data_IF_990731950970
#
_entry.id   IF_990731950970
#
_cell.length_a   1.000
_cell.length_b   1.000
_cell.length_c   1.000
_cell.angle_alpha   90.00
_cell.angle_beta   90.00
_cell.angle_gamma   90.00
#
_symmetry.space_group_name_H-M   'P 1'
#
loop_
_entity.id
_entity.type
_entity.pdbx_description
1 polymer ?
#
# COMPACT_ATOMS: atom_id res chain seq x y z
N UNK A 1 0.45 -26.87 5.52
CA UNK A 1 0.75 -26.34 4.76
C UNK A 1 0.45 -26.03 3.79
N UNK A 2 -0.80 -26.41 3.13
CA UNK A 2 -1.91 -25.89 2.23
C UNK A 2 -2.53 -24.49 2.38
N UNK A 3 -2.93 -24.59 3.48
CA UNK A 3 -3.77 -23.24 3.91
C UNK A 3 -2.62 -22.16 4.28
N UNK A 4 -2.07 -22.35 4.96
CA UNK A 4 -0.77 -20.82 4.36
C UNK A 4 -0.58 -20.99 3.15
N UNK A 5 -0.14 -21.32 2.47
CA UNK A 5 0.14 -20.66 1.12
C UNK A 5 -1.34 -20.08 0.59
N UNK A 6 -2.06 -20.71 0.59
CA UNK A 6 -3.50 -20.02 0.21
C UNK A 6 -3.95 -18.10 1.07
N UNK A 7 -3.86 -18.57 2.04
CA UNK A 7 -3.34 -16.92 2.90
C UNK A 7 -2.52 -15.83 2.15
N UNK A 8 -1.26 -16.64 2.08
CA UNK A 8 -0.28 -16.05 1.14
C UNK A 8 -0.51 -15.62 -0.21
N UNK A 9 -0.88 -16.59 -0.59
CA UNK A 9 -1.97 -15.65 -2.18
C UNK A 9 -2.76 -14.80 -1.87
N UNK A 10 -3.56 -14.94 -1.06
CA UNK A 10 -4.41 -13.93 -1.12
C UNK A 10 -3.79 -12.53 -0.68
N UNK A 11 -3.34 -12.81 0.52
CA UNK A 11 -2.47 -11.54 0.91
C UNK A 11 -1.79 -10.64 -0.60
N UNK A 12 -1.16 -11.25 -1.08
CA UNK A 12 -0.32 -10.85 -1.86
C UNK A 12 -1.36 -10.46 -2.89
N UNK A 13 -2.50 -10.79 -3.32
CA UNK A 13 -3.32 -10.96 -4.58
C UNK A 13 -3.93 -9.60 -4.21
N UNK A 14 -4.52 -9.36 -2.58
CA UNK A 14 -5.17 -7.69 -2.34
C UNK A 14 -3.83 -6.37 -2.57
N UNK A 15 -3.17 -6.59 -2.25
CA UNK A 15 -1.45 -6.04 -2.32
C UNK A 15 -1.25 -5.70 -3.28
N UNK A 16 -1.26 -6.44 -4.62
CA UNK A 16 -1.21 -6.27 -6.23
C UNK A 16 -2.40 -5.44 -6.56
N UNK A 17 -3.46 -5.90 -5.99
CA UNK A 17 -4.68 -4.85 -6.81
C UNK A 17 -5.02 -3.68 -5.87
N UNK A 18 -4.44 -3.15 -4.60
CA UNK A 18 -4.31 -1.65 -4.45
C UNK A 18 -2.95 -1.54 -5.13
N UNK A 19 -1.84 -1.74 -5.42
CA UNK A 19 -1.04 -0.76 -6.02
C UNK A 19 -1.33 -0.99 -7.08
N UNK A 20 -2.22 -1.40 -8.44
CA UNK A 20 -2.98 -1.32 -9.73
C UNK A 20 -3.58 -0.18 -9.25
N UNK A 21 -4.74 0.24 -8.46
CA UNK A 21 -6.02 0.54 -8.14
C UNK A 21 -5.08 2.17 -7.63
N UNK A 22 -3.81 2.09 -6.84
CA UNK A 22 -3.08 3.41 -6.34
C UNK A 22 -2.43 3.91 -7.81
N UNK A 23 -2.42 3.20 -8.83
CA UNK A 23 -1.15 3.70 -9.71
C UNK A 23 -2.67 4.09 -10.85
N UNK A 24 -3.10 3.76 -10.95
CA UNK A 24 -4.44 3.76 -11.68
C UNK A 24 -4.97 5.53 -11.01
N UNK A 25 -5.08 5.78 -10.17
CA UNK A 25 -5.41 6.85 -9.21
C UNK A 25 -4.52 8.14 -9.57
N UNK A 26 -3.47 7.35 -9.75
CA UNK A 26 -2.04 8.57 -9.51
C UNK A 26 -2.05 9.19 -11.54
N UNK A 27 -2.87 8.44 -11.99
CA UNK A 27 -2.80 8.78 -13.33
C UNK A 27 -4.06 9.56 -14.01
N UNK A 28 -4.98 9.11 -13.12
CA UNK A 28 -6.20 10.06 -13.12
C UNK A 28 -5.87 11.33 -12.07
N UNK A 29 -5.39 11.32 -11.32
CA UNK A 29 -4.67 12.73 -10.50
C UNK A 29 -3.93 13.57 -11.32
N UNK A 30 -3.26 12.80 -12.21
CA UNK A 30 -2.69 13.72 -12.83
C UNK A 30 -3.41 14.68 -14.11
N UNK A 31 -4.34 14.10 -14.46
CA UNK A 31 -5.32 14.19 -16.00
C UNK A 31 -5.57 15.49 -15.33
N UNK A 32 -6.32 15.45 -13.94
CA UNK A 32 -7.34 16.07 -13.19
C UNK A 32 -6.47 17.63 -12.53
N UNK A 33 -5.16 17.28 -12.38
CA UNK A 33 -3.89 18.22 -11.87
C UNK A 33 -4.01 19.26 -13.10
N UNK A 34 -3.58 18.98 -14.03
CA UNK A 34 -3.70 19.35 -15.63
C UNK A 34 -4.86 20.49 -16.12
N UNK A 35 -5.90 19.38 -15.88
CA UNK A 35 -7.24 20.70 -16.43
C UNK A 35 -7.46 20.90 -15.26
N UNK A 36 -7.35 21.29 -13.48
CA UNK A 36 -7.31 22.12 -12.54
C UNK A 36 -6.31 23.59 -12.51
N UNK A 37 -5.49 23.26 -13.28
CA UNK A 37 -3.69 23.85 -13.53
C UNK A 37 -4.68 25.15 -14.82
N UNK A 38 -5.17 24.50 -15.41
CA UNK A 38 -5.85 25.16 -16.50
C UNK A 38 -7.06 26.08 -16.25
N UNK A 39 -7.79 26.02 -15.59
CA UNK A 39 -8.86 26.39 -14.93
C UNK A 39 -8.59 27.55 -14.03
N UNK A 40 -7.44 27.32 -13.51
CA UNK A 40 -7.08 28.16 -11.88
C UNK A 40 -6.13 29.45 -13.07
N UNK A 41 -5.49 28.85 -13.98
CA UNK A 41 -4.25 30.03 -14.38
C UNK A 41 -5.00 30.64 -15.24
N UNK A 42 -6.87 30.64 -16.15
CA UNK A 42 -7.00 31.01 -16.88
C UNK A 42 -8.24 32.34 -16.04
N UNK A 43 -8.01 31.32 -15.05
CA UNK A 43 -9.26 32.54 -13.95
C UNK A 43 -8.08 33.58 -13.37
N UNK A 44 -6.80 33.05 -12.88
CA UNK A 44 -6.36 34.36 -12.12
C UNK A 44 -5.93 35.19 -13.61
N UNK A 45 -5.38 34.82 -14.72
CA UNK A 45 -4.38 35.39 -15.95
C UNK A 45 -5.78 36.62 -16.44
N UNK A 46 -7.03 36.35 -16.26
CA UNK A 46 -8.16 37.09 -16.98
C UNK A 46 -8.59 38.27 -15.77
N UNK A 47 -8.56 37.56 -14.09
CA UNK A 47 -8.39 38.90 -12.66
C UNK A 47 -7.58 39.40 -13.38
N UNK A 48 -6.16 39.45 -13.18
CA UNK A 48 -4.96 40.18 -13.16
C UNK A 48 -5.42 41.24 -14.28
N UNK A 49 -5.75 40.60 -15.31
CA UNK A 49 -5.22 41.29 -16.58
C UNK A 49 -6.52 42.73 -16.46
N UNK A 50 -7.89 42.07 -15.75
CA UNK A 50 -8.94 42.96 -16.29
C UNK A 50 -8.94 43.88 -14.58
N UNK A 51 -7.76 43.55 -13.80
CA UNK A 51 -7.11 44.23 -12.68
C UNK A 51 -6.30 45.63 -13.31
N UNK A 52 -5.77 45.34 -14.42
CA UNK A 52 -5.27 46.37 -15.31
C UNK A 52 -5.40 47.68 -15.88
N UNK A 53 -7.21 47.46 -15.51
CA UNK A 53 -8.23 48.89 -16.47
C UNK A 53 -7.97 48.83 -18.21
N UNK A 54 -7.41 48.29 -19.04
CA UNK A 54 -7.23 48.41 -20.37
C UNK A 54 -8.21 48.02 -21.13
N UNK A 55 -8.52 48.92 -21.86
CA UNK A 55 -9.29 48.48 -23.30
C UNK A 55 -9.12 47.39 -24.13
N UNK A 56 -9.26 46.28 -24.24
CA UNK A 56 -8.89 45.67 -25.24
C UNK A 56 -9.89 45.60 -26.50
N UNK A 57 -9.84 45.60 -28.04
CA UNK A 57 -10.73 44.35 -28.54
C UNK A 57 -10.23 43.17 -29.16
N UNK A 58 -10.56 42.37 -29.33
CA UNK A 58 -10.34 41.00 -30.40
C UNK A 58 -10.71 41.01 -31.62
N UNK A 59 -10.21 41.41 -32.92
CA UNK A 59 -11.53 40.63 -33.80
C UNK A 59 -11.54 38.88 -34.20
N UNK A 60 -12.59 39.08 -33.72
CA UNK A 60 -13.26 37.85 -34.19
C UNK A 60 -13.19 37.23 -35.69
N UNK A 61 -11.69 36.73 -35.93
CA UNK A 61 -11.06 35.69 -36.71
C UNK A 61 -11.19 34.33 -36.14
N UNK A 62 -12.74 33.57 -35.73
CA UNK A 62 -12.79 32.82 -35.50
C UNK A 62 -13.17 31.54 -36.94
N UNK A 63 -12.50 30.77 -36.66
CA UNK A 63 -12.58 29.80 -37.78
C UNK A 63 -11.75 29.59 -39.36
N UNK A 64 -10.93 30.61 -38.75
CA UNK A 64 -9.94 30.42 -39.89
C UNK A 64 -8.56 29.53 -39.74
N UNK A 65 -8.79 28.41 -40.18
CA UNK A 65 -6.96 27.65 -40.05
C UNK A 65 -5.90 28.79 -40.16
N UNK A 66 -5.18 29.91 -39.13
CA UNK A 66 -4.05 30.31 -39.68
C UNK A 66 -2.80 29.59 -39.76
N UNK A 67 -2.18 29.49 -41.15
CA UNK A 67 -0.66 28.51 -40.99
C UNK A 67 0.53 29.84 -40.09
N UNK A 68 0.26 31.07 -39.69
CA UNK A 68 1.35 32.39 -39.23
C UNK A 68 0.51 33.54 -38.54
N UNK A 69 0.61 33.98 -37.16
CA UNK A 69 0.58 34.40 -36.38
C UNK A 69 1.95 35.72 -36.50
N UNK A 70 1.60 36.64 -36.96
CA UNK A 70 2.17 38.06 -36.31
C UNK A 70 2.10 38.72 -35.04
N UNK A 71 2.92 39.20 -34.94
CA UNK A 71 3.16 40.01 -33.31
C UNK A 71 4.14 41.58 -33.72
N UNK A 72 3.64 42.21 -33.61
CA UNK A 72 3.94 43.46 -33.67
C UNK A 72 4.56 44.18 -32.31
N UNK A 73 5.52 44.34 -32.08
CA UNK A 73 6.43 44.70 -30.78
C UNK A 73 7.42 45.68 -31.02
N UNK A 74 7.94 46.69 -30.03
CA UNK A 74 9.07 47.56 -29.47
C UNK A 74 10.14 47.26 -31.03
N UNK A 75 10.64 45.33 -30.72
CA UNK A 75 11.59 45.49 -31.32
C UNK A 75 11.41 44.95 -32.69
N UNK A 76 10.32 45.20 -33.44
CA UNK A 76 9.82 44.77 -35.29
C UNK A 76 8.54 44.26 -35.02
N UNK A 77 8.34 43.67 -36.41
CA UNK A 77 7.04 42.51 -36.62
C UNK A 77 8.12 41.34 -36.54
N UNK A 78 7.31 40.41 -35.76
CA UNK A 78 7.31 38.65 -35.77
C UNK A 78 6.85 37.87 -36.46
N UNK A 79 7.18 37.32 -37.54
CA UNK A 79 6.21 35.77 -37.65
C UNK A 79 6.12 34.95 -37.34
N UNK A 80 5.68 34.68 -36.22
CA UNK A 80 5.25 32.70 -35.74
C UNK A 80 4.38 32.21 -36.88
N UNK A 81 5.14 30.62 -37.33
CA UNK A 81 4.45 29.96 -37.88
C UNK A 81 3.89 28.99 -36.73
N UNK A 82 2.49 28.45 -37.03
CA UNK A 82 2.04 27.89 -36.04
C UNK A 82 2.56 26.11 -36.37
N UNK A 83 3.14 25.66 -35.31
CA UNK A 83 3.45 24.37 -35.05
C UNK A 83 2.58 23.92 -34.82
N UNK A 84 1.81 22.64 -35.00
CA UNK A 84 0.39 21.76 -35.15
C UNK A 84 1.03 21.05 -33.36
N UNK A 85 2.49 20.82 -33.22
CA UNK A 85 2.47 19.96 -32.03
C UNK A 85 3.13 21.26 -30.74
N UNK A 86 2.86 22.25 -31.27
CA UNK A 86 3.75 22.87 -29.67
C UNK A 86 1.73 23.50 -29.61
N UNK A 87 0.82 23.52 -30.27
CA UNK A 87 -0.53 24.51 -30.54
C UNK A 87 -0.89 23.42 -29.53
N UNK A 88 -0.66 21.90 -29.71
CA UNK A 88 -1.47 20.69 -28.87
C UNK A 88 -0.81 20.63 -27.73
N UNK A 89 0.28 21.44 -27.15
CA UNK A 89 0.95 21.90 -25.81
C UNK A 89 0.06 23.02 -25.10
N UNK A 90 -0.46 23.44 -25.97
CA UNK A 90 -1.15 25.14 -25.05
C UNK A 90 -1.66 25.07 -24.04
N UNK A 91 -2.11 25.37 -23.13
CA UNK A 91 -2.37 25.33 -21.80
C UNK A 91 -3.95 26.01 -21.67
N UNK A 92 -3.58 26.74 -22.87
CA UNK A 92 -5.41 27.80 -23.05
C UNK A 92 -5.88 27.74 -24.15
N UNK A 93 -7.31 27.05 -24.74
CA UNK A 93 -7.18 26.97 -25.55
C UNK A 93 -7.58 28.45 -26.87
N UNK A 94 -7.10 28.63 -27.97
CA UNK A 94 -7.05 29.42 -28.45
C UNK A 94 -7.75 30.68 -28.25
N UNK A 95 -6.58 31.95 -28.22
CA UNK A 95 -7.30 33.40 -28.06
C UNK A 95 -6.69 34.07 -27.38
N UNK A 96 -7.84 34.42 -26.77
CA UNK A 96 -7.98 35.72 -25.53
C UNK A 96 -6.52 35.75 -24.57
N UNK A 97 -6.86 34.34 -23.66
CA UNK A 97 -6.22 34.30 -22.48
C UNK A 97 -4.55 34.05 -22.95
N UNK A 98 -3.85 33.51 -23.83
CA UNK A 98 -2.60 33.39 -24.05
C UNK A 98 -2.26 35.17 -24.34
N UNK A 99 -2.89 36.12 -24.90
CA UNK A 99 -2.53 37.04 -25.51
C UNK A 99 -2.75 38.30 -23.86
N UNK A 100 -3.61 38.01 -23.12
CA UNK A 100 -3.60 38.15 -21.45
C UNK A 100 -2.57 38.12 -20.74
N UNK A 101 -1.92 36.58 -20.67
CA UNK A 101 -0.77 36.38 -20.55
C UNK A 101 0.92 36.83 -20.92
N UNK A 102 0.80 37.10 -22.36
CA UNK A 102 1.38 37.83 -22.87
C UNK A 102 1.89 39.35 -22.15
N UNK A 103 0.58 40.15 -21.90
CA UNK A 103 0.65 41.51 -21.93
C UNK A 103 1.01 41.25 -20.45
N UNK A 104 0.64 40.29 -19.61
CA UNK A 104 1.14 40.38 -17.93
C UNK A 104 2.01 40.45 -17.93
N UNK A 105 2.80 39.84 -18.80
CA UNK A 105 4.52 39.42 -18.39
C UNK A 105 5.58 40.32 -19.08
N UNK A 106 4.77 40.91 -20.23
CA UNK A 106 5.96 42.33 -20.72
C UNK A 106 5.07 43.19 -19.56
N UNK A 107 4.42 43.04 -18.67
CA UNK A 107 4.17 44.71 -17.72
C UNK A 107 5.07 43.96 -16.04
N UNK A 108 5.56 42.79 -16.55
CA UNK A 108 6.12 42.18 -15.31
C UNK A 108 5.42 42.02 -14.29
N UNK A 109 3.73 41.45 -14.62
CA UNK A 109 2.71 41.35 -13.65
C UNK A 109 2.24 40.18 -14.18
N UNK A 110 2.93 38.95 -14.12
CA UNK A 110 2.37 37.39 -14.85
C UNK A 110 2.32 37.14 -13.13
N UNK A 111 1.08 36.69 -12.79
CA UNK A 111 0.87 36.22 -11.59
C UNK A 111 1.34 34.61 -11.04
N UNK A 112 2.58 34.10 -11.36
CA UNK A 112 2.70 32.32 -11.57
C UNK A 112 2.60 32.19 -9.94
N UNK A 113 2.92 32.66 -8.94
CA UNK A 113 3.13 32.37 -7.62
C UNK A 113 1.61 31.84 -7.30
N UNK A 114 0.51 33.26 -7.30
CA UNK A 114 -1.11 33.27 -7.33
C UNK A 114 -1.21 31.97 -8.09
N UNK A 115 -1.45 31.73 -9.24
CA UNK A 115 -2.01 30.34 -10.04
C UNK A 115 -0.86 29.18 -9.00
N UNK A 116 0.42 29.51 -8.96
CA UNK A 116 0.60 28.07 -8.00
C UNK A 116 -0.50 27.84 -6.89
N UNK A 117 -0.55 28.53 -5.89
CA UNK A 117 -1.00 29.06 -4.66
C UNK A 117 -2.81 28.37 -5.11
N UNK A 118 -3.31 29.05 -5.80
CA UNK A 118 -4.68 28.40 -5.72
C UNK A 118 -4.63 27.26 -6.94
N UNK A 119 -4.06 26.92 -7.25
CA UNK A 119 -3.97 25.25 -8.23
C UNK A 119 -3.24 24.60 -7.26
N UNK A 120 -2.78 24.56 -5.97
CA UNK A 120 -2.55 24.07 -4.75
C UNK A 120 -3.54 23.76 -3.85
N UNK A 121 -4.06 24.76 -3.92
CA UNK A 121 -5.28 24.81 -2.44
C UNK A 121 -6.53 23.56 -3.37
N UNK A 122 -6.47 23.88 -4.73
CA UNK A 122 -7.95 23.13 -5.36
C UNK A 122 -7.43 21.54 -5.15
N UNK A 123 -6.00 21.38 -5.58
CA UNK A 123 -6.03 20.13 -5.30
C UNK A 123 -5.59 19.41 -3.98
N UNK A 124 -5.16 20.29 -3.31
CA UNK A 124 -5.30 19.47 -1.91
C UNK A 124 -6.67 19.27 -1.02
N UNK A 125 -7.84 20.27 -1.82
CA UNK A 125 -9.13 19.58 -1.09
C UNK A 125 -9.55 18.53 -1.93
N UNK A 126 -9.24 18.34 -3.20
CA UNK A 126 -9.45 16.73 -4.02
C UNK A 126 -8.30 15.69 -3.45
N UNK A 127 -7.39 15.66 -3.21
CA UNK A 127 -6.32 14.57 -2.73
C UNK A 127 -5.89 14.56 -1.13
N UNK A 128 -5.62 15.87 -0.75
CA UNK A 128 -4.72 16.54 0.72
C UNK A 128 -2.97 16.08 0.27
N UNK A 129 -2.59 16.90 0.99
CA UNK A 129 -1.14 16.55 1.20
C UNK A 129 -0.03 16.74 -0.20
N UNK A 130 -0.87 17.72 -0.89
CA UNK A 130 -0.76 17.70 -2.51
C UNK A 130 0.82 18.73 -2.51
N UNK A 131 2.22 18.25 -3.01
CA UNK A 131 3.13 19.65 -2.61
C UNK A 131 2.68 19.68 -4.83
N UNK A 132 3.11 20.83 -4.62
CA UNK A 132 3.31 21.86 -6.10
C UNK A 132 3.99 23.03 -6.52
N UNK A 133 4.00 22.64 -7.62
CA UNK A 133 5.78 23.53 -7.98
C UNK A 133 5.10 23.76 -9.81
N UNK A 134 5.49 25.03 -9.74
CA UNK A 134 5.41 25.75 -11.16
C UNK A 134 6.52 26.17 -11.77
N UNK A 135 7.33 25.77 -12.89
CA UNK A 135 8.87 26.62 -13.64
C UNK A 135 8.03 27.72 -14.82
N UNK A 136 8.58 28.36 -14.60
CA UNK A 136 8.12 29.33 -16.17
C UNK A 136 9.59 29.67 -16.69
N UNK A 137 9.38 29.13 -17.90
CA UNK A 137 10.53 30.04 -19.01
C UNK A 137 10.05 30.79 -19.81
N UNK A 138 10.47 32.22 -19.93
CA UNK A 138 10.23 33.69 -21.03
C UNK A 138 11.31 33.23 -22.06
N UNK A 139 11.36 32.79 -23.26
CA UNK A 139 12.29 32.75 -24.26
C UNK A 139 12.28 34.60 -25.14
N UNK A 140 11.95 35.67 -24.90
CA UNK A 140 11.51 37.29 -25.46
C UNK A 140 11.96 36.41 -26.94
N UNK A 141 11.15 37.45 -27.74
CA UNK A 141 11.12 37.62 -29.39
C UNK A 141 12.14 38.62 -29.43
N UNK A 142 13.80 38.13 -29.95
CA UNK A 142 14.61 38.98 -31.01
C UNK A 142 15.57 39.02 -29.44
N UNK A 143 16.54 40.58 -29.09
CA UNK A 143 17.53 40.12 -28.31
C UNK A 143 17.22 40.25 -26.68
N UNK A 144 16.22 39.65 -26.22
CA UNK A 144 15.68 39.82 -24.90
C UNK A 144 16.51 38.61 -24.34
N UNK A 145 16.87 38.64 -22.87
CA UNK A 145 17.02 37.79 -21.68
C UNK A 145 16.62 36.96 -21.18
N UNK A 146 16.81 35.22 -21.56
CA UNK A 146 15.36 34.14 -20.76
C UNK A 146 15.37 34.63 -19.82
N UNK A 147 14.54 34.63 -19.48
CA UNK A 147 13.81 34.86 -17.53
C UNK A 147 13.57 33.40 -17.19
N UNK A 148 13.87 32.65 -16.18
CA UNK A 148 13.02 31.67 -15.43
C UNK A 148 13.12 32.04 -14.14
N UNK A 149 11.69 31.68 -14.05
CA UNK A 149 10.52 32.05 -12.48
C UNK A 149 10.64 30.32 -12.11
N UNK A 150 10.66 30.39 -10.74
CA UNK A 150 10.39 28.86 -10.14
C UNK A 150 9.48 29.33 -8.97
N UNK A 151 8.36 28.65 -8.26
CA UNK A 151 7.53 28.70 -7.24
C UNK A 151 6.72 27.84 -7.00
N UNK A 152 6.50 27.64 -5.66
CA UNK A 152 6.04 26.09 -4.94
C UNK A 152 6.79 25.68 -4.25
N UNK A 153 6.89 24.56 -4.16
CA UNK A 153 7.68 23.50 -3.64
C UNK A 153 9.16 22.94 -4.45
N UNK A 154 9.78 23.65 -4.77
CA UNK A 154 11.11 23.71 -5.35
C UNK A 154 11.52 22.15 -4.98
N UNK A 155 11.71 21.72 -4.18
CA UNK A 155 12.05 20.04 -3.60
C UNK A 155 11.25 19.07 -4.24
N UNK A 156 10.38 19.63 -5.49
CA UNK A 156 9.98 18.13 -5.83
C UNK A 156 10.19 18.63 -7.52
N UNK A 157 10.79 19.52 -8.10
CA UNK A 157 10.93 19.75 -9.16
C UNK A 157 12.45 18.54 -9.69
N UNK A 158 11.57 17.62 -10.26
CA UNK A 158 12.48 16.14 -10.88
C UNK A 158 11.31 15.66 -12.00
N UNK A 159 12.34 14.98 -13.04
CA UNK A 159 11.65 14.43 -14.25
C UNK A 159 10.17 13.48 -13.68
N UNK A 160 10.43 12.73 -12.68
CA UNK A 160 9.12 11.60 -12.12
C UNK A 160 8.04 12.64 -11.87
N UNK A 161 7.73 13.73 -11.22
CA UNK A 161 6.98 14.31 -10.87
C UNK A 161 6.39 15.33 -11.93
N UNK A 162 7.11 15.69 -12.82
CA UNK A 162 6.48 16.05 -14.68
C UNK A 162 5.41 15.96 -14.99
N UNK A 163 4.36 16.98 -14.72
CA UNK A 163 3.24 16.71 -15.15
C UNK A 163 3.48 17.05 -16.45
N UNK A 164 4.10 17.79 -17.61
CA UNK A 164 4.13 18.42 -18.73
C UNK A 164 4.67 20.03 -18.86
N UNK A 165 5.35 19.94 -19.63
CA UNK A 165 5.40 21.30 -20.71
C UNK A 165 4.46 22.10 -21.14
N UNK A 166 3.64 23.17 -21.20
CA UNK A 166 2.80 23.68 -21.87
C UNK A 166 2.95 25.19 -22.38
N UNK A 167 2.78 25.38 -23.30
CA UNK A 167 2.42 27.16 -24.02
C UNK A 167 1.83 28.04 -23.11
N UNK A 168 1.98 29.08 -22.60
CA UNK A 168 1.07 30.24 -22.73
C UNK A 168 0.54 30.67 -23.17
N UNK A 169 1.18 31.75 -24.57
CA UNK A 169 0.97 32.35 -25.22
C UNK A 169 1.35 32.02 -26.74
N UNK A 170 0.39 32.63 -27.49
CA UNK A 170 -0.22 32.10 -28.49
C UNK A 170 1.90 32.44 -29.83
N UNK A 171 2.60 32.43 -29.52
CA UNK A 171 3.71 33.30 -30.00
C UNK A 171 4.68 31.83 -29.24
N UNK A 172 4.50 31.11 -28.25
CA UNK A 172 4.94 30.01 -28.26
C UNK A 172 6.45 30.31 -26.94
N UNK A 173 5.99 31.80 -26.77
CA UNK A 173 7.65 32.31 -25.88
C UNK A 173 7.57 32.00 -24.41
N UNK A 174 6.40 31.95 -23.97
CA UNK A 174 6.13 31.68 -22.55
C UNK A 174 6.08 29.98 -22.32
N UNK A 175 7.07 29.41 -21.26
CA UNK A 175 6.78 28.10 -21.51
C UNK A 175 6.55 27.77 -20.06
N UNK A 176 5.60 26.97 -19.58
CA UNK A 176 4.97 26.25 -18.40
C UNK A 176 5.23 24.96 -17.87
N UNK A 177 6.17 24.50 -17.22
CA UNK A 177 6.22 23.35 -17.09
C UNK A 177 5.78 22.98 -15.46
N UNK A 178 4.44 22.32 -15.22
CA UNK A 178 3.83 22.21 -14.07
C UNK A 178 4.45 20.68 -13.29
N UNK A 179 4.65 20.68 -11.76
CA UNK A 179 5.37 19.41 -11.30
C UNK A 179 3.93 18.97 -10.05
N UNK A 180 3.65 18.09 -9.72
CA UNK A 180 3.01 17.77 -8.87
C UNK A 180 3.58 16.51 -8.45
N UNK A 181 3.49 16.22 -6.89
CA UNK A 181 3.96 15.24 -6.02
C UNK A 181 2.66 15.08 -5.34
N UNK A 182 2.29 13.86 -5.35
CA UNK A 182 0.99 13.31 -5.18
C UNK A 182 1.19 11.84 -3.76
N UNK A 183 1.15 11.52 -2.30
CA UNK A 183 1.35 10.41 -1.73
C UNK A 183 0.72 9.41 -2.29
N UNK A 184 0.97 8.54 -2.22
CA UNK A 184 0.28 7.05 -3.37
C UNK A 184 -0.67 6.78 -2.34
N UNK A 185 -1.40 7.06 -1.08
CA UNK A 185 -2.66 6.39 -0.16
C UNK A 185 -3.37 7.28 -0.20
N UNK A 186 -3.09 8.03 -0.86
CA UNK A 186 -4.16 9.64 -1.37
C UNK A 186 -4.94 9.43 -2.31
N UNK A 187 -4.06 8.50 -3.54
CA UNK A 187 -5.02 7.99 -4.55
C UNK A 187 -5.36 6.42 -4.33
N UNK A 188 -5.35 5.50 -3.26
CA UNK A 188 -6.62 5.03 -3.17
C UNK A 188 -7.45 4.85 -3.03
N UNK A 189 -8.85 4.76 -3.83
CA UNK A 189 -10.12 4.24 -3.94
C UNK A 189 -10.54 3.85 -2.75
N UNK A 190 -10.34 4.02 -1.62
CA UNK A 190 -10.73 3.43 -0.42
C UNK A 190 -12.07 2.78 -0.49
N UNK A 191 -13.38 3.61 -0.70
CA UNK A 191 -14.74 3.10 -0.44
C UNK A 191 -14.79 1.82 -1.64
N UNK A 192 -14.35 1.67 -2.73
CA UNK A 192 -14.23 0.17 -3.54
C UNK A 192 -13.35 -0.77 -2.99
N UNK A 193 -12.87 -0.64 -2.19
CA UNK A 193 -11.87 -1.87 -1.45
C UNK A 193 -12.20 -2.20 -0.02
N UNK A 194 -13.14 -1.33 0.75
CA UNK A 194 -13.85 -1.28 2.13
C UNK A 194 -13.79 -2.86 2.40
N UNK A 195 -14.49 -3.95 1.28
CA UNK A 195 -15.42 -4.94 1.37
C UNK A 195 -14.37 -6.28 1.06
N UNK A 196 -13.80 -6.15 0.64
CA UNK A 196 -12.43 -6.53 -0.18
C UNK A 196 -11.44 -6.82 1.34
N UNK A 197 -10.95 -5.67 1.62
CA UNK A 197 -10.39 -5.81 2.96
C UNK A 197 -10.93 -6.40 4.34
N UNK A 198 -12.18 -6.02 4.26
CA UNK A 198 -12.86 -6.28 5.77
C UNK A 198 -13.10 -7.95 5.42
N UNK A 199 -13.21 -8.55 4.11
CA UNK A 199 -13.05 -9.97 3.65
C UNK A 199 -11.47 -10.64 3.96
N UNK A 200 -10.69 -10.11 3.66
CA UNK A 200 -9.63 -10.47 4.17
C UNK A 200 -9.05 -10.70 5.64
N UNK A 201 -9.65 -9.66 6.37
CA UNK A 201 -9.44 -9.79 7.82
C UNK A 201 -10.07 -10.97 8.52
N UNK A 202 -11.51 -11.15 8.10
CA UNK A 202 -12.43 -12.14 8.08
C UNK A 202 -11.68 -13.61 8.03
N UNK A 203 -11.29 -13.83 6.93
CA UNK A 203 -10.67 -15.26 6.61
C UNK A 203 -9.48 -15.44 7.31
N UNK A 204 -8.86 -14.02 7.32
CA UNK A 204 -7.66 -14.31 8.61
C UNK A 204 -8.29 -14.42 9.78
N UNK A 205 -9.47 -14.17 10.30
CA UNK A 205 -9.97 -14.61 11.58
C UNK A 205 -10.23 -15.68 11.98
N UNK A 206 -11.13 -16.68 10.87
CA UNK A 206 -11.36 -17.58 10.32
C UNK A 206 -10.54 -18.47 10.74
N UNK A 207 -9.43 -18.51 9.89
CA UNK A 207 -8.33 -19.26 10.17
C UNK A 207 -7.31 -19.33 10.86
N UNK A 208 -6.96 -18.28 12.01
CA UNK A 208 -6.83 -18.42 13.15
C UNK A 208 -7.76 -19.16 13.94
N UNK A 209 -9.00 -18.70 14.34
CA UNK A 209 -9.84 -19.92 15.30
C UNK A 209 -9.60 -21.38 14.51
N UNK A 210 -9.64 -21.56 13.34
CA UNK A 210 -9.16 -22.64 12.75
C UNK A 210 -7.88 -23.86 13.65
N UNK A 211 -6.99 -23.12 12.99
CA UNK A 211 -5.85 -23.23 14.18
C UNK A 211 -5.95 -23.35 15.61
N UNK A 212 -6.42 -22.95 16.40
CA UNK A 212 -6.62 -22.97 17.87
C UNK A 212 -7.38 -23.83 17.77
N UNK A 213 -8.63 -23.76 17.31
CA UNK A 213 -9.27 -25.35 17.81
C UNK A 213 -8.80 -26.38 17.34
N UNK A 214 -8.17 -26.44 16.34
CA UNK A 214 -7.16 -27.79 15.95
C UNK A 214 -5.57 -28.25 16.46
N UNK A 215 -5.05 -27.39 17.24
CA UNK A 215 -4.39 -27.07 18.06
C UNK A 215 -5.01 -27.45 19.68
N UNK A 216 -6.02 -27.06 20.06
CA UNK A 216 -6.87 -27.56 21.34
C UNK A 216 -7.07 -29.02 21.34
N UNK A 217 -7.54 -29.59 20.25
CA UNK A 217 -8.10 -30.75 19.82
C UNK A 217 -6.79 -32.07 19.77
N UNK A 218 -5.55 -31.43 18.95
CA UNK A 218 -4.69 -32.59 18.73
C UNK A 218 -3.69 -32.20 20.37
N UNK A 219 -3.82 -31.23 21.10
CA UNK A 219 -3.52 -31.35 22.62
C UNK A 219 -3.86 -32.42 23.24
N UNK A 220 -6.02 -32.40 23.20
CA UNK A 220 -6.50 -33.34 23.60
C UNK A 220 -6.36 -34.83 23.08
N UNK A 221 -5.96 -34.75 22.25
CA UNK A 221 -5.44 -36.40 21.63
C UNK A 221 -4.22 -37.20 22.13
N UNK A 222 -3.08 -36.12 21.98
CA UNK A 222 -2.34 -36.73 23.06
C UNK A 222 -2.08 -36.73 24.32
N UNK A 223 -2.75 -36.05 25.38
CA UNK A 223 -3.17 -36.06 25.95
C UNK A 223 -3.93 -37.47 26.68
N UNK A 224 -4.89 -37.90 25.60
CA UNK A 224 -5.85 -39.34 25.74
C UNK A 224 -4.73 -40.41 25.55
N UNK A 225 -3.84 -40.17 24.37
CA UNK A 225 -2.87 -41.34 24.26
C UNK A 225 -1.86 -41.76 24.77
N UNK A 226 -1.11 -40.69 25.77
CA UNK A 226 -0.45 -40.90 27.01
C UNK A 226 -1.11 -41.57 28.21
N UNK A 227 -2.29 -40.98 28.18
CA UNK A 227 -2.90 -41.85 29.41
C UNK A 227 -3.71 -43.31 28.83
N UNK A 228 -3.73 -43.41 27.89
CA UNK A 228 -4.12 -44.77 27.38
C UNK A 228 -2.91 -45.89 27.47
N UNK A 229 -1.65 -45.30 27.03
CA UNK A 229 -0.66 -46.27 27.26
C UNK A 229 0.24 -46.03 28.91
N UNK A 230 -0.10 -45.44 29.66
CA UNK A 230 0.13 -45.78 31.21
C UNK A 230 -0.87 -46.61 31.96
N UNK A 231 -2.00 -46.89 31.24
CA UNK A 231 -2.68 -47.85 32.19
C UNK A 231 -2.81 -49.17 31.37
N UNK A 232 -2.71 -50.20 32.46
CA UNK A 232 -2.49 -51.53 32.28
C UNK A 232 -3.95 -52.37 32.82
N UNK A 233 -4.10 -53.56 32.45
CA UNK A 233 -5.28 -53.88 33.21
C UNK A 233 -5.38 -55.80 33.70
N UNK A 234 -5.18 -55.67 34.34
CA UNK A 234 -4.92 -57.57 35.33
C UNK A 234 -6.42 -57.51 36.16
N UNK A 235 -6.79 -58.61 35.17
CA UNK A 235 -8.45 -58.90 35.69
C UNK A 235 -9.11 -57.75 35.31
N UNK A 236 -9.80 -57.81 36.50
CA UNK A 236 -10.06 -56.95 37.36
C UNK A 236 -9.55 -55.44 37.85
N UNK A 237 -8.39 -55.32 38.14
CA UNK A 237 -7.42 -54.16 38.39
C UNK A 237 -7.26 -53.42 37.30
N UNK A 238 -6.72 -52.18 37.17
CA UNK A 238 -5.90 -51.29 36.70
C UNK A 238 -5.27 -50.51 37.13
N UNK A 239 -4.30 -50.78 36.85
CA UNK A 239 -2.76 -50.32 37.11
C UNK A 239 -2.49 -48.81 36.01
N UNK A 240 -2.13 -47.80 37.15
CA UNK A 240 -1.76 -46.31 36.72
C UNK A 240 -0.19 -46.32 36.99
N UNK A 241 0.33 -46.64 35.83
CA UNK A 241 1.95 -46.73 35.61
C UNK A 241 2.69 -45.48 36.10
N UNK A 242 1.87 -43.95 35.93
CA UNK A 242 2.03 -42.97 36.01
C UNK A 242 2.20 -42.23 37.61
N UNK A 243 1.06 -42.47 38.42
CA UNK A 243 0.37 -42.53 39.31
C UNK A 243 0.47 -43.52 40.12
N UNK A 244 1.48 -44.71 40.20
CA UNK A 244 1.53 -46.10 40.55
C UNK A 244 0.26 -46.53 41.67
N UNK A 245 -0.42 -45.77 41.01
CA UNK A 245 -2.18 -46.73 41.40
C UNK A 245 -2.97 -47.94 40.88
N UNK A 246 -3.03 -48.40 42.05
CA UNK A 246 -4.12 -49.96 41.26
C UNK A 246 -5.40 -49.60 41.65
N UNK A 247 -6.61 -49.64 40.62
CA UNK A 247 -8.09 -49.27 41.13
C UNK A 247 -8.19 -50.77 40.80
N UNK A 248 -9.59 -50.97 41.88
CA UNK A 248 -10.18 -52.43 41.63
C UNK A 248 -11.75 -51.61 42.18
N UNK A 249 -13.19 -51.94 41.41
CA UNK A 249 -14.28 -51.74 41.97
C UNK A 249 -14.38 -50.16 42.25
N UNK A 250 -13.74 -49.56 41.58
CA UNK A 250 -13.56 -47.98 42.15
C UNK A 250 -12.87 -47.46 43.24
N UNK A 251 -12.14 -48.26 43.76
CA UNK A 251 -11.04 -47.54 45.09
C UNK A 251 -9.89 -48.05 44.85
N UNK A 252 -9.17 -46.47 45.13
CA UNK A 252 -7.83 -46.69 44.35
C UNK A 252 -6.56 -47.30 45.50
N UNK A 253 -5.98 -47.61 45.31
CA UNK A 253 -4.79 -48.14 46.55
C UNK A 253 -3.85 -47.72 45.70
N UNK A 254 -2.88 -47.25 46.38
CA UNK A 254 -1.44 -46.75 46.10
C UNK A 254 -0.37 -47.77 46.33
N UNK A 255 0.49 -48.09 45.25
CA UNK A 255 1.46 -49.08 44.89
C UNK A 255 2.97 -48.30 45.46
N UNK A 256 3.45 -49.14 46.43
CA UNK A 256 5.37 -48.58 46.44
C UNK A 256 6.22 -48.61 45.12
N UNK A 257 6.74 -48.02 44.92
CA UNK A 257 7.90 -47.71 43.77
C UNK A 257 7.99 -48.96 43.33
N UNK A 258 8.98 -49.99 44.28
CA UNK A 258 8.77 -51.39 44.01
C UNK A 258 7.72 -52.49 43.38
N UNK A 259 6.68 -51.90 44.14
CA UNK A 259 5.75 -52.97 43.52
C UNK A 259 4.72 -51.88 42.41
N UNK A 260 5.16 -50.85 41.94
CA UNK A 260 4.66 -50.20 40.50
C UNK A 260 5.71 -50.97 39.99
N UNK A 261 7.24 -50.89 39.92
CA UNK A 261 7.90 -51.72 38.81
C UNK A 261 7.46 -52.83 38.70
N UNK A 262 7.44 -53.53 39.65
CA UNK A 262 7.09 -55.09 39.19
C UNK A 262 5.44 -55.00 38.25
N UNK A 263 4.63 -54.17 38.43
CA UNK A 263 3.16 -54.65 37.90
C UNK A 263 3.84 -53.90 36.83
N UNK A 264 4.75 -53.09 36.21
CA UNK A 264 5.26 -52.61 35.32
C UNK A 264 5.80 -53.40 34.08
N UNK A 265 6.74 -54.39 34.95
CA UNK A 265 7.19 -55.30 33.87
C UNK A 265 6.26 -56.44 34.11
N UNK A 266 5.58 -56.87 34.76
CA UNK A 266 4.26 -57.95 34.09
C UNK A 266 3.73 -57.73 33.12
N UNK A 267 3.24 -56.39 32.80
CA UNK A 267 2.50 -55.50 32.05
C UNK A 267 3.08 -55.42 30.46
N UNK A 268 4.80 -55.47 30.76
CA UNK A 268 5.16 -55.20 29.58
C UNK A 268 6.01 -56.70 28.97
N UNK A 269 5.43 -57.89 30.08
CA UNK A 269 6.39 -59.28 29.83
C UNK A 269 5.25 -59.71 28.89
N UNK A 270 5.06 -60.59 27.86
CA UNK A 270 4.44 -60.66 26.77
C UNK A 270 3.00 -62.27 27.54
N UNK A 271 3.95 -62.63 28.28
CA UNK A 271 3.81 -63.63 28.67
C UNK A 271 2.80 -63.44 30.42
N UNK A 272 3.10 -62.47 30.45
CA UNK A 272 2.88 -61.93 31.87
C UNK A 272 3.47 -62.64 33.08
N UNK A 273 4.53 -63.27 32.77
CA UNK A 273 5.65 -63.89 34.16
C UNK A 273 6.86 -63.03 33.56
N UNK A 274 7.49 -63.08 34.68
CA UNK A 274 8.65 -62.72 35.42
C UNK A 274 9.50 -63.38 35.78
N UNK A 275 11.16 -63.82 35.36
CA UNK A 275 11.83 -64.86 35.98
C UNK A 275 12.28 -64.30 36.96
N UNK A 276 13.22 -65.01 38.01
CA UNK A 276 13.34 -64.77 39.15
C UNK A 276 14.64 -63.50 38.75
N UNK A 277 15.78 -64.11 37.45
CA UNK A 277 16.42 -63.00 37.53
C UNK A 277 16.05 -61.34 36.38
N UNK A 278 14.79 -61.56 36.04
CA UNK A 278 14.48 -60.38 35.84
C UNK A 278 13.42 -59.28 37.01
N UNK A 279 13.04 -60.08 37.55
CA UNK A 279 12.83 -59.79 39.37
C UNK A 279 13.51 -59.10 39.96
N UNK A 280 15.01 -59.51 40.14
CA UNK A 280 15.98 -59.46 40.96
C UNK A 280 16.34 -57.77 40.39
N UNK A 281 16.52 -58.36 39.21
CA UNK A 281 16.76 -57.03 38.18
C UNK A 281 16.19 -55.72 38.45
N UNK A 282 14.56 -55.54 38.10
CA UNK A 282 13.50 -54.65 38.29
C UNK A 282 13.62 -54.38 39.83
N UNK A 283 13.70 -55.01 40.64
CA UNK A 283 13.74 -54.51 42.19
C UNK A 283 15.25 -54.22 42.93
N UNK A 284 16.05 -54.61 42.00
CA UNK A 284 17.77 -53.92 42.49
C UNK A 284 17.96 -55.06 43.83
N UNK A 285 17.36 -56.64 43.50
CA UNK A 285 17.72 -56.97 44.50
C UNK A 285 19.19 -57.79 44.07
N UNK A 286 19.82 -58.69 45.28
CA UNK A 286 20.72 -59.28 44.49
C UNK A 286 20.11 -60.91 44.54
N UNK A 287 20.43 -61.75 43.60
CA UNK A 287 20.08 -63.55 43.54
C UNK A 287 19.68 -64.21 44.55
N UNK A 288 20.69 -64.07 45.63
CA UNK A 288 20.92 -64.85 46.66
C UNK A 288 19.51 -64.33 47.40
N UNK A 289 19.15 -63.30 47.71
CA UNK A 289 17.64 -62.98 48.45
C UNK A 289 16.54 -63.29 47.72
N UNK A 290 16.19 -64.26 46.85
CA UNK A 290 15.37 -65.21 45.85
C UNK A 290 15.43 -66.56 45.71
N UNK A 291 16.53 -67.06 46.45
CA UNK A 291 16.62 -68.46 46.53
C UNK A 291 16.27 -68.89 47.81
N UNK A 292 15.92 -68.04 48.54
CA UNK A 292 15.84 -68.45 49.90
C UNK A 292 14.02 -68.61 50.71
N UNK A 293 13.46 -68.88 49.80
CA UNK A 293 12.05 -68.77 49.63
C UNK A 293 11.30 -70.10 49.09
N UNK A 294 12.14 -71.35 48.57
CA UNK A 294 11.66 -72.60 48.31
C UNK A 294 11.72 -73.16 49.27
#
# INVERSE_FOLDING_TARGET
MIWICAIVVVAVSVIVALYDNANQGQDVAKEVAVETLRKVAERVVNREFDGLGMFYAFGSDRGKKHTKRKAISENGEFEVIIDSLKEAQGLFPLDVVGFKADMLNYYGKFPLEEICLEWKAEMNDRYGGVMCALFLKVNPMGKGIVQELSTGDETIIASQNDLGTYYLDDMYTMRLTAYMLLDFWHCVDWADHVLQILSCILCILLLGLAVYIGGQQYRKRKTADTLTKSTYRFGKYIFDSVNHTLTYEGEKISCTPQAAKLLLGFAKSSELFLTNDEIAEICGWPLSCLLYTS
#
